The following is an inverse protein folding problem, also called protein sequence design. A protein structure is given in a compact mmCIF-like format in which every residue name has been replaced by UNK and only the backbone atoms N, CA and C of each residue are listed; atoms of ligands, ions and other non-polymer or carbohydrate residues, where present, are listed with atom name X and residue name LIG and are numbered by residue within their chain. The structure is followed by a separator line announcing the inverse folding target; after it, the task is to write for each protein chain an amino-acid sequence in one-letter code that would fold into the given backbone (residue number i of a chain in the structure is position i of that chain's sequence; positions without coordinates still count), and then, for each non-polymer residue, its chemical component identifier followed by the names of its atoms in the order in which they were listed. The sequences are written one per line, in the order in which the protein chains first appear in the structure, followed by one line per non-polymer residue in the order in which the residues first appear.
data_IF_356584676904
#
_entry.id   IF_356584676904
#
_cell.length_a   1.000
_cell.length_b   1.000
_cell.length_c   1.000
_cell.angle_alpha   90.00
_cell.angle_beta   90.00
_cell.angle_gamma   90.00
#
_symmetry.space_group_name_H-M   'P 1'
#
loop_
_entity.id
_entity.type
_entity.pdbx_description
1 polymer ?
#
# COMPACT_ATOMS: atom_id res chain seq x y z
N UNK A 1 -10.05 -9.53 0.19
CA UNK A 1 -10.35 -8.38 0.19
C UNK A 1 -11.69 -8.04 -0.06
N UNK A 2 -12.16 -8.74 -1.04
CA UNK A 2 -14.04 -8.06 -1.80
C UNK A 2 -14.51 -8.80 -0.43
N UNK A 3 -14.90 -9.87 0.22
CA UNK A 3 -15.42 -9.95 1.21
C UNK A 3 -15.23 -9.47 2.29
N UNK A 4 -14.05 -8.87 2.85
CA UNK A 4 -13.63 -8.15 3.70
C UNK A 4 -14.49 -6.55 3.58
N UNK A 5 -14.61 -5.71 2.06
CA UNK A 5 -15.06 -4.82 2.27
C UNK A 5 -16.68 -4.75 2.57
N UNK A 6 -17.07 -5.92 1.76
CA UNK A 6 -18.76 -6.27 2.55
C UNK A 6 -19.49 -5.82 4.09
N UNK A 7 -18.16 -7.24 4.39
CA UNK A 7 -18.63 -7.15 6.03
C UNK A 7 -18.13 -5.91 6.80
N UNK A 8 -17.22 -4.41 5.92
CA UNK A 8 -17.22 -3.43 6.84
C UNK A 8 -18.20 -2.57 6.55
N UNK A 9 -19.15 -2.41 5.39
CA UNK A 9 -20.13 -1.63 5.53
C UNK A 9 -20.27 -0.77 4.31
N UNK A 10 -19.80 -1.30 2.92
CA UNK A 10 -20.13 -0.50 1.91
C UNK A 10 -19.21 1.06 1.98
N UNK A 11 -19.57 1.51 2.60
CA UNK A 11 -19.20 3.28 2.79
C UNK A 11 -18.21 3.60 3.68
N UNK A 12 -17.50 2.92 4.05
CA UNK A 12 -16.46 3.08 4.66
C UNK A 12 -15.12 3.08 3.76
N UNK A 13 -14.79 3.02 3.11
CA UNK A 13 -13.34 2.86 1.97
C UNK A 13 -14.06 2.50 0.40
N UNK A 14 -13.43 3.45 -0.55
CA UNK A 14 -13.29 3.00 -1.70
C UNK A 14 -12.41 2.28 -2.42
N UNK A 15 -12.55 1.43 -3.01
CA UNK A 15 -11.53 -0.04 -3.30
C UNK A 15 -11.62 -0.16 -4.46
N UNK A 16 -11.13 0.02 -5.54
CA UNK A 16 -11.06 -0.66 -7.14
C UNK A 16 -10.44 -1.83 -7.25
N UNK A 17 -10.23 -2.93 -7.61
CA UNK A 17 -9.16 -3.69 -7.77
C UNK A 17 -8.68 -4.06 -8.89
N UNK A 18 -7.65 -4.23 -9.57
CA UNK A 18 -6.99 -4.27 -10.60
C UNK A 18 -6.56 -5.83 -10.53
N UNK A 19 -6.77 -6.54 -11.54
CA UNK A 19 -5.98 -8.09 -11.63
C UNK A 19 -6.00 -7.85 -13.65
N UNK A 20 -4.32 -8.27 -13.75
CA UNK A 20 -4.52 -8.32 -15.14
C UNK A 20 -4.82 -9.50 -15.50
N UNK A 21 -5.66 -9.23 -17.10
CA UNK A 21 -6.69 -10.14 -17.21
C UNK A 21 -6.38 -11.68 -17.76
N UNK A 22 -5.01 -11.83 -17.90
CA UNK A 22 -4.54 -13.38 -18.30
C UNK A 22 -3.08 -12.83 -17.68
N UNK A 23 -2.71 -14.24 -17.04
CA UNK A 23 -1.03 -14.19 -16.90
C UNK A 23 -0.97 -14.96 -15.31
N UNK A 24 -0.23 -15.57 -15.02
CA UNK A 24 0.47 -16.58 -14.13
C UNK A 24 -0.08 -15.86 -12.55
N UNK A 25 0.46 -16.35 -11.54
CA UNK A 25 0.20 -15.55 -10.03
C UNK A 25 1.74 -14.61 -9.91
N UNK A 26 1.89 -13.73 -9.40
CA UNK A 26 2.38 -12.26 -9.78
C UNK A 26 3.38 -12.18 -11.03
N UNK A 27 2.87 -12.19 -11.95
CA UNK A 27 3.50 -12.31 -13.37
C UNK A 27 3.13 -10.57 -13.71
N UNK A 28 4.08 -9.86 -13.54
CA UNK A 28 4.49 -8.43 -13.88
C UNK A 28 3.32 -7.36 -13.01
N UNK A 29 3.18 -8.46 -12.02
CA UNK A 29 2.10 -7.39 -11.00
C UNK A 29 2.89 -8.44 -9.23
N UNK A 30 2.06 -7.67 -8.45
CA UNK A 30 1.85 -7.61 -6.86
C UNK A 30 3.67 -6.95 -6.56
N UNK A 31 3.67 -7.17 -4.69
CA UNK A 31 4.64 -6.26 -4.16
C UNK A 31 5.98 -6.82 -4.40
N UNK A 32 6.07 -7.64 -4.90
CA UNK A 32 7.80 -8.23 -5.20
C UNK A 32 8.13 -7.54 -6.19
N UNK A 33 7.04 -7.33 -7.65
CA UNK A 33 7.22 -6.81 -8.44
C UNK A 33 7.44 -5.30 -8.84
N UNK A 34 5.91 -5.16 -7.66
CA UNK A 34 6.54 -3.43 -7.86
C UNK A 34 7.74 -3.04 -6.89
N UNK A 35 8.16 -3.34 -6.09
CA UNK A 35 9.37 -3.36 -5.44
C UNK A 35 10.57 -3.52 -5.95
N UNK A 36 10.82 -4.15 -6.63
CA UNK A 36 11.72 -4.47 -7.97
C UNK A 36 11.95 -3.78 -9.10
N UNK A 37 10.93 -3.83 -9.65
CA UNK A 37 10.52 -2.74 -10.90
C UNK A 37 10.95 -1.63 -10.87
N UNK A 38 9.92 -1.10 -9.90
CA UNK A 38 9.72 0.62 -9.49
C UNK A 38 9.02 1.40 -10.92
N UNK A 39 7.64 0.45 -10.91
CA UNK A 39 6.65 0.83 -11.92
C UNK A 39 5.50 -0.06 -11.51
N UNK A 40 4.39 0.55 -12.09
CA UNK A 40 2.93 -0.14 -11.58
C UNK A 40 2.81 -1.36 -12.82
N UNK A 41 1.92 -1.83 -12.45
CA UNK A 41 1.64 -3.30 -12.42
C UNK A 41 1.42 -3.19 -14.13
N UNK A 42 1.54 -4.24 -15.30
CA UNK A 42 1.26 -3.82 -16.70
C UNK A 42 -0.59 -3.97 -16.72
N UNK A 43 -0.57 -3.34 -17.22
CA UNK A 43 -1.96 -2.30 -17.63
C UNK A 43 -2.99 -1.52 -17.18
N UNK A 44 -2.20 -1.14 -15.86
CA UNK A 44 -2.40 -0.26 -14.85
C UNK A 44 -2.44 0.94 -15.63
N UNK A 45 -3.01 1.86 -15.27
CA UNK A 45 -2.81 3.17 -15.68
C UNK A 45 -3.83 3.97 -14.50
N UNK A 46 -3.32 4.64 -13.81
CA UNK A 46 -3.69 5.60 -12.48
C UNK A 46 -3.13 6.95 -12.55
N UNK A 47 -4.31 7.84 -12.26
CA UNK A 47 -4.03 9.78 -11.91
C UNK A 47 -2.98 9.90 -11.10
N UNK A 48 -2.10 10.90 -11.40
CA UNK A 48 -1.58 11.65 -10.26
C UNK A 48 -2.47 11.73 -8.72
N UNK A 49 -1.41 10.99 -7.92
CA UNK A 49 -1.88 11.20 -6.69
C UNK A 49 -2.85 9.95 -6.33
N UNK A 50 -3.33 9.24 -6.97
CA UNK A 50 -3.87 7.63 -7.01
C UNK A 50 -2.99 7.00 -5.76
N UNK A 51 -3.80 6.55 -4.40
CA UNK A 51 -2.80 5.71 -3.62
C UNK A 51 -3.15 4.70 -4.20
N UNK A 52 -2.31 3.31 -4.98
CA UNK A 52 -2.10 2.41 -4.91
C UNK A 52 -1.55 1.42 -3.98
N UNK A 53 -1.94 0.30 -4.03
CA UNK A 53 -1.37 -1.08 -3.02
C UNK A 53 -1.33 -2.11 -4.01
N UNK A 54 -0.39 -2.82 -3.69
CA UNK A 54 0.10 -4.41 -4.48
C UNK A 54 0.36 -5.13 -2.83
N UNK A 55 -0.75 -6.04 -3.07
CA UNK A 55 -0.39 -7.54 -2.22
C UNK A 55 0.44 -8.76 -3.05
N UNK A 56 1.78 -9.25 -2.31
CA UNK A 56 2.16 -10.81 -3.01
C UNK A 56 0.77 -11.96 -3.34
N UNK A 57 1.41 -12.91 -3.21
CA UNK A 57 0.35 -14.52 -4.02
C UNK A 57 -0.56 -14.52 -2.76
N UNK A 58 0.37 -14.96 -1.54
CA UNK A 58 -0.68 -15.31 -0.47
C UNK A 58 -0.79 -14.13 0.37
N UNK A 59 -0.48 -12.76 0.54
CA UNK A 59 -1.01 -11.50 0.71
C UNK A 59 -0.19 -11.32 2.50
N UNK A 60 1.04 -11.91 2.49
CA UNK A 60 1.19 -11.06 3.51
C UNK A 60 2.10 -9.81 3.54
N UNK A 61 2.67 -9.69 2.47
CA UNK A 61 3.59 -8.59 1.74
C UNK A 61 2.35 -7.64 1.14
N UNK A 62 2.73 -6.12 1.53
CA UNK A 62 1.80 -5.38 0.64
C UNK A 62 3.16 -4.04 0.20
N UNK A 63 3.28 -3.43 -0.43
CA UNK A 63 3.58 -1.88 -0.99
C UNK A 63 2.59 -0.83 -1.41
N UNK A 64 2.86 -0.24 -0.91
CA UNK A 64 1.97 1.05 -1.44
C UNK A 64 2.89 2.12 -2.55
N UNK A 65 2.33 2.73 -3.38
CA UNK A 65 2.86 3.06 -4.17
C UNK A 65 1.94 4.40 -4.92
N UNK A 66 2.11 5.31 -5.78
CA UNK A 66 1.92 6.50 -6.71
C UNK A 66 2.18 6.90 -7.88
N UNK A 67 1.54 7.79 -8.43
CA UNK A 67 2.60 8.49 -9.57
C UNK A 67 2.45 10.06 -8.54
N UNK A 68 3.41 10.89 -8.78
CA UNK A 68 3.48 12.03 -8.64
C UNK A 68 2.78 13.29 -9.59
N UNK A 69 2.60 14.16 -9.59
CA UNK A 69 2.12 14.98 -10.29
C UNK A 69 3.20 15.50 -12.01
N UNK A 70 4.03 15.03 -11.98
CA UNK A 70 5.23 14.70 -12.61
C UNK A 70 4.87 13.17 -13.72
N UNK A 71 3.78 12.68 -13.63
CA UNK A 71 3.81 11.18 -13.38
C UNK A 71 4.99 10.29 -13.51
N UNK A 72 5.84 10.68 -12.49
CA UNK A 72 6.92 9.52 -12.06
C UNK A 72 6.29 8.62 -10.85
N UNK A 73 6.54 7.27 -10.98
CA UNK A 73 6.52 6.48 -9.97
C UNK A 73 7.00 6.60 -8.80
N UNK A 74 6.09 6.79 -7.89
CA UNK A 74 6.83 6.67 -6.14
C UNK A 74 6.39 5.42 -5.62
N UNK A 75 7.66 4.98 -4.81
CA UNK A 75 7.10 3.58 -4.41
C UNK A 75 7.34 4.29 -2.62
N UNK A 76 6.13 3.16 -1.91
CA UNK A 76 5.84 3.63 -0.48
C UNK A 76 6.12 2.21 0.31
N UNK A 77 7.37 1.70 -0.10
CA UNK A 77 7.64 0.71 0.78
C UNK A 77 7.72 0.26 2.43
N UNK A 78 8.01 -1.14 2.82
CA UNK A 78 7.57 -1.07 4.45
C UNK A 78 8.09 -0.55 5.15
N UNK A 79 9.55 0.65 4.74
CA UNK A 79 10.22 1.74 5.60
C UNK A 79 9.45 2.31 5.95
N UNK A 80 8.30 2.91 4.92
CA UNK A 80 7.56 4.16 4.46
C UNK A 80 6.79 3.84 5.49
N UNK A 81 6.04 2.63 5.56
CA UNK A 81 4.81 1.84 6.08
C UNK A 81 5.52 2.04 7.69
N UNK A 82 6.14 1.48 8.26
CA UNK A 82 6.68 1.23 9.43
C UNK A 82 7.26 2.88 10.38
N UNK A 83 7.89 3.66 9.82
CA UNK A 83 7.66 5.22 9.68
C UNK A 83 6.46 5.68 9.86
N UNK A 84 5.62 5.96 9.05
CA UNK A 84 4.34 6.21 9.05
C UNK A 84 3.44 5.62 10.84
N UNK A 85 3.35 3.92 10.83
CA UNK A 85 2.88 3.92 11.68
C UNK A 85 3.74 4.29 13.31
N UNK A 86 4.95 4.10 13.00
CA UNK A 86 5.43 5.05 14.29
C UNK A 86 5.19 6.51 14.41
N UNK A 87 5.23 6.95 13.84
CA UNK A 87 4.72 8.47 13.96
C UNK A 87 3.63 8.89 14.01
N UNK A 88 2.82 7.78 13.92
CA UNK A 88 1.16 7.89 14.47
C UNK A 88 1.36 7.05 15.90
N UNK A 89 2.13 6.17 16.39
CA UNK A 89 1.97 5.48 17.61
C UNK A 89 2.79 6.77 18.50
N UNK A 90 3.87 7.42 18.00
CA UNK A 90 4.33 8.65 18.88
C UNK A 90 3.44 9.95 19.32
N UNK A 91 2.66 10.07 18.45
CA UNK A 91 1.62 11.15 18.55
C UNK A 91 0.23 10.83 19.87
N UNK A 92 0.25 9.40 19.22
CA UNK A 92 -0.87 8.87 20.59
C UNK A 92 -0.54 9.29 21.92
N UNK A 93 0.76 8.32 21.75
CA UNK A 93 1.65 8.22 23.09
C UNK A 93 1.78 9.58 24.09
N UNK A 94 2.00 10.94 23.11
CA UNK A 94 2.07 11.99 23.82
C UNK A 94 0.67 12.47 24.43
N UNK A 95 -0.20 12.32 23.38
CA UNK A 95 -1.90 12.96 23.37
C UNK A 95 -1.90 12.44 24.73
N UNK A 96 -1.75 11.06 25.62
CA UNK A 96 -1.94 9.97 26.65
C UNK A 96 -1.13 10.85 27.67
N UNK A 97 -0.07 11.38 27.66
CA UNK A 97 0.98 11.93 28.40
C UNK A 97 1.73 11.01 28.78
N UNK A 98 2.00 9.84 27.75
CA UNK A 98 2.78 8.38 28.20
C UNK A 98 4.15 8.86 27.77
N UNK A 99 5.18 8.99 28.81
CA UNK A 99 6.81 8.66 28.20
C UNK A 99 7.15 7.49 28.49
N UNK A 100 7.09 6.64 26.79
CA UNK A 100 7.61 5.58 26.59
C UNK A 100 8.64 5.78 24.93
N UNK A 101 9.49 5.03 25.05
CA UNK A 101 10.50 4.81 24.03
C UNK A 101 10.21 4.05 22.96
N UNK A 102 10.29 4.95 21.35
CA UNK A 102 9.57 3.81 20.46
C UNK A 102 10.51 3.65 19.53
N UNK A 103 10.54 2.14 19.00
CA UNK A 103 11.59 2.03 18.28
C UNK A 103 11.28 1.08 17.07
N UNK A 104 11.94 1.05 15.65
CA UNK A 104 11.47 0.97 14.61
C UNK A 104 12.66 -0.20 14.46
N UNK A 105 12.41 -1.24 14.12
CA UNK A 105 13.13 -2.72 13.61
C UNK A 105 13.12 -2.76 11.83
#
# INVERSE_FOLDING_TARGET
MKRFLKALGGDILNVEFFLPERGRLNENCGSDFVKTEQRLPLGMDVEPGTRCVSFDGDADRIVYYYNDSAKVFRLLDGDKISALVAGFLSDLLKKCGISAKLGVV
#
